data_IF_884886088372
#
_entry.id   IF_884886088372
#
_cell.length_a   1.000
_cell.length_b   1.000
_cell.length_c   1.000
_cell.angle_alpha   90.00
_cell.angle_beta   90.00
_cell.angle_gamma   90.00
#
_symmetry.space_group_name_H-M   'P 1'
#
loop_
_entity.id
_entity.type
_entity.pdbx_description
1 polymer ?
#
# COMPACT_ATOMS: atom_id res chain seq x y z
N UNK A 1 -8.00 9.10 5.10
CA UNK A 1 -6.81 8.66 4.50
C UNK A 1 -5.90 8.95 3.67
N UNK A 2 -6.50 8.20 2.26
CA UNK A 2 -6.48 8.49 0.95
C UNK A 2 -6.57 9.69 -0.01
N UNK A 3 -7.20 10.80 0.44
CA UNK A 3 -7.40 11.79 0.05
C UNK A 3 -6.18 12.84 0.63
N UNK A 4 -5.78 12.61 1.85
CA UNK A 4 -4.99 12.85 2.07
C UNK A 4 -3.40 12.30 1.61
N UNK A 5 -2.86 11.70 1.59
CA UNK A 5 -2.11 10.66 0.56
C UNK A 5 -2.19 11.08 -0.52
N UNK A 6 -3.29 11.22 -1.57
CA UNK A 6 -3.98 12.01 -2.96
C UNK A 6 -3.14 13.34 -3.19
N UNK A 7 -3.53 14.39 -1.99
CA UNK A 7 -3.15 15.47 -1.78
C UNK A 7 -1.35 15.73 -2.02
N UNK A 8 -0.72 14.77 -1.04
CA UNK A 8 0.64 14.81 -0.49
C UNK A 8 1.11 14.38 -1.69
N UNK A 9 0.73 13.48 -2.80
CA UNK A 9 1.00 12.82 -3.91
C UNK A 9 1.02 14.01 -5.28
N UNK A 10 0.09 14.41 -5.56
CA UNK A 10 0.10 15.13 -6.35
C UNK A 10 -0.82 16.64 -6.10
N UNK A 11 -0.77 17.48 -7.13
CA UNK A 11 -1.32 18.72 -7.05
C UNK A 11 -2.80 18.18 -7.95
N UNK A 12 -3.55 18.59 -7.10
CA UNK A 12 -5.00 18.06 -7.56
C UNK A 12 -5.85 19.60 -8.66
N UNK A 13 -5.41 20.54 -8.65
CA UNK A 13 -5.74 21.76 -9.05
C UNK A 13 -5.46 21.57 -10.75
N UNK A 14 -4.55 20.08 -10.74
CA UNK A 14 -3.99 20.20 -12.58
C UNK A 14 -5.81 19.13 -13.08
N UNK A 15 -5.90 18.28 -12.11
CA UNK A 15 -7.02 17.28 -12.51
C UNK A 15 -8.28 17.98 -12.72
N UNK A 16 -8.86 17.82 -13.75
CA UNK A 16 -10.13 18.63 -14.40
C UNK A 16 -11.14 17.40 -13.82
N UNK A 17 -11.41 16.94 -12.15
CA UNK A 17 -12.59 16.50 -12.15
C UNK A 17 -12.53 16.61 -10.55
N UNK A 18 -13.65 15.99 -10.65
CA UNK A 18 -14.81 16.52 -9.09
C UNK A 18 -14.76 14.94 -8.28
N UNK A 19 -13.85 14.62 -7.39
CA UNK A 19 -13.60 14.12 -6.52
C UNK A 19 -14.71 13.74 -5.96
N UNK A 20 -15.43 12.37 -5.76
CA UNK A 20 -16.23 11.90 -4.81
C UNK A 20 -15.60 10.44 -4.07
N UNK A 21 -16.10 10.95 -2.73
CA UNK A 21 -15.85 10.06 -1.61
C UNK A 21 -16.68 9.05 -1.68
N UNK A 22 -15.91 7.81 -1.28
CA UNK A 22 -16.68 6.58 -0.45
C UNK A 22 -15.62 5.83 0.30
N UNK A 23 -16.76 5.20 1.24
CA UNK A 23 -16.43 4.61 2.54
C UNK A 23 -15.92 3.31 2.27
N UNK A 24 -15.68 2.78 1.42
CA UNK A 24 -15.15 1.45 0.94
C UNK A 24 -14.71 1.20 -0.38
N UNK A 25 -13.58 0.42 -0.86
CA UNK A 25 -13.10 0.08 -2.33
C UNK A 25 -13.96 -0.67 -3.03
N UNK A 26 -14.86 -1.13 -2.06
CA UNK A 26 -15.79 -2.22 -2.99
C UNK A 26 -17.27 -1.28 -3.50
N UNK A 27 -17.21 -0.07 -3.11
CA UNK A 27 -18.04 1.29 -3.57
C UNK A 27 -17.53 1.61 -4.62
N UNK A 28 -16.20 1.46 -4.86
CA UNK A 28 -15.34 2.45 -5.72
C UNK A 28 -15.02 1.79 -6.90
N UNK A 29 -14.81 0.13 -6.74
CA UNK A 29 -14.63 -0.51 -7.50
C UNK A 29 -16.45 -0.68 -8.27
N UNK A 30 -17.39 -0.83 -7.82
CA UNK A 30 -18.85 -1.02 -7.86
C UNK A 30 -19.17 0.75 -9.43
N UNK A 31 -18.50 1.73 -8.86
CA UNK A 31 -18.88 3.17 -9.27
C UNK A 31 -18.25 2.78 -11.06
N UNK A 32 -16.76 2.28 -10.57
CA UNK A 32 -16.05 1.98 -12.18
C UNK A 32 -16.18 1.26 -13.09
N UNK A 33 -17.13 -0.23 -12.49
CA UNK A 33 -17.50 -1.22 -12.92
C UNK A 33 -18.96 -1.02 -13.92
N UNK A 34 -19.75 -0.13 -13.38
CA UNK A 34 -21.28 0.27 -13.40
C UNK A 34 -20.66 1.55 -14.65
N UNK A 35 -19.46 2.33 -14.93
CA UNK A 35 -19.06 3.21 -15.79
C UNK A 35 -19.57 4.69 -15.11
N UNK A 36 -20.03 5.17 -13.93
CA UNK A 36 -20.65 5.84 -13.41
C UNK A 36 -19.31 6.68 -13.20
N UNK A 37 -18.16 6.43 -12.99
CA UNK A 37 -16.54 6.46 -12.71
C UNK A 37 -15.91 6.38 -13.69
N UNK A 38 -15.24 7.42 -14.05
CA UNK A 38 -13.89 7.13 -15.04
C UNK A 38 -12.65 6.83 -14.53
N UNK A 39 -12.03 7.39 -13.71
CA UNK A 39 -11.19 7.12 -12.46
C UNK A 39 -11.29 6.74 -11.54
N UNK A 40 -11.02 6.11 -10.68
CA UNK A 40 -10.78 5.80 -9.47
C UNK A 40 -9.61 5.76 -8.32
N UNK A 41 -8.96 6.29 -7.57
CA UNK A 41 -8.38 5.73 -6.77
C UNK A 41 -8.27 4.46 -6.25
N UNK A 42 -7.37 3.27 -6.21
CA UNK A 42 -7.38 2.41 -5.30
C UNK A 42 -6.10 2.16 -4.87
N UNK A 43 -6.19 1.15 -3.93
CA UNK A 43 -4.97 0.02 -3.23
C UNK A 43 -4.83 -1.22 -3.49
N UNK A 44 -3.45 -1.57 -4.49
CA UNK A 44 -3.09 -2.98 -4.17
C UNK A 44 -3.53 -3.66 -3.06
N UNK A 45 -4.15 -5.18 -2.98
CA UNK A 45 -4.42 -5.67 -4.85
C UNK A 45 -5.60 -5.40 -5.27
N UNK A 46 -6.71 -4.45 -4.16
CA UNK A 46 -7.99 -4.39 -5.02
C UNK A 46 -8.00 -4.19 -6.71
N UNK A 47 -6.86 -2.59 -6.96
CA UNK A 47 -6.98 -2.38 -8.26
C UNK A 47 -6.89 -3.52 -9.13
N UNK A 48 -5.54 -4.14 -8.82
CA UNK A 48 -5.83 -4.70 -9.78
C UNK A 48 -6.73 -6.26 -10.05
N UNK A 49 -7.18 -6.75 -9.04
CA UNK A 49 -8.26 -7.32 -8.85
C UNK A 49 -9.82 -6.76 -9.54
N UNK A 50 -9.95 -5.66 -9.57
CA UNK A 50 -11.02 -4.22 -10.47
C UNK A 50 -10.97 -4.76 -11.50
N UNK A 51 -9.48 -4.79 -11.94
CA UNK A 51 -9.21 -4.53 -13.64
C UNK A 51 -9.10 -5.73 -13.90
N UNK A 52 -9.25 -6.82 -13.47
CA UNK A 52 -9.34 -8.63 -13.82
C UNK A 52 -11.09 -8.20 -13.84
N UNK A 53 -11.97 -8.50 -13.20
CA UNK A 53 -12.75 -8.11 -13.29
C UNK A 53 -13.44 -7.14 -14.24
N UNK A 54 -13.30 -5.91 -14.70
CA UNK A 54 -13.70 -5.16 -15.69
C UNK A 54 -13.34 -6.16 -16.99
N UNK A 55 -12.15 -6.57 -17.40
CA UNK A 55 -11.63 -7.50 -18.41
C UNK A 55 -13.16 -8.10 -18.92
N UNK A 56 -13.53 -9.56 -17.82
CA UNK A 56 -14.35 -10.23 -17.68
C UNK A 56 -15.38 -9.54 -18.63
N UNK A 57 -16.29 -8.31 -17.79
CA UNK A 57 -17.27 -7.40 -18.34
C UNK A 57 -17.09 -6.79 -19.92
N UNK A 58 -15.45 -7.08 -20.53
CA UNK A 58 -15.62 -6.10 -21.86
C UNK A 58 -15.38 -4.58 -21.46
N UNK A 59 -14.49 -4.48 -20.21
CA UNK A 59 -14.52 -2.90 -19.45
C UNK A 59 -13.04 -3.10 -19.32
N UNK A 60 -12.20 -2.20 -20.33
CA UNK A 60 -10.86 -1.62 -20.48
C UNK A 60 -10.74 -0.56 -18.88
N UNK A 61 -10.03 -1.18 -18.17
CA UNK A 61 -9.22 -0.24 -17.26
C UNK A 61 -7.89 -0.51 -16.77
N UNK A 62 -7.18 0.42 -16.78
CA UNK A 62 -5.94 0.86 -16.59
C UNK A 62 -4.59 1.17 -15.64
N UNK A 63 -3.96 1.13 -14.90
CA UNK A 63 -3.34 2.03 -13.79
C UNK A 63 -3.10 3.17 -14.49
N UNK A 64 -2.87 4.55 -14.13
CA UNK A 64 -2.64 5.47 -15.23
C UNK A 64 -1.75 6.20 -14.38
N UNK A 65 -1.42 5.81 -13.01
CA UNK A 65 -0.94 7.04 -12.06
C UNK A 65 -0.65 5.97 -10.94
N UNK A 66 0.61 5.77 -10.36
CA UNK A 66 1.40 5.44 -9.04
C UNK A 66 1.68 5.98 -7.59
N UNK A 67 0.99 6.40 -7.44
CA UNK A 67 0.99 7.57 -6.17
C UNK A 67 1.97 7.00 -4.90
N UNK A 68 2.95 6.17 -5.24
CA UNK A 68 3.83 6.47 -4.52
C UNK A 68 5.14 6.53 -5.40
N UNK A 69 5.19 6.58 -6.77
CA UNK A 69 6.15 7.52 -7.63
C UNK A 69 5.76 8.61 -7.82
N UNK A 70 4.44 9.25 -7.57
CA UNK A 70 3.92 10.69 -7.93
C UNK A 70 4.52 11.30 -6.16
N UNK A 71 4.79 10.50 -4.98
CA UNK A 71 4.92 10.98 -3.94
C UNK A 71 6.64 11.17 -3.69
N UNK A 72 7.02 10.58 -4.61
CA UNK A 72 8.70 10.39 -4.83
C UNK A 72 8.93 11.97 -5.49
N UNK A 73 8.70 11.61 -6.44
CA UNK A 73 8.48 13.26 -7.59
C UNK A 73 8.19 14.68 -6.40
N UNK A 74 7.45 14.49 -6.41
CA UNK A 74 6.85 15.65 -5.41
C UNK A 74 7.65 16.15 -4.29
N UNK A 75 8.02 14.76 -3.75
CA UNK A 75 8.97 15.50 -1.90
C UNK A 75 10.18 15.25 -2.18
N UNK A 76 10.56 14.98 -3.51
CA UNK A 76 12.73 14.99 -3.96
C UNK A 76 12.99 13.52 -3.38
N UNK A 77 12.81 12.33 -3.35
CA UNK A 77 13.01 11.38 -2.30
C UNK A 77 13.85 10.98 -3.55
N UNK A 78 14.91 10.02 -2.70
CA UNK A 78 15.51 8.83 -3.61
C UNK A 78 14.65 7.83 -3.91
N UNK A 79 14.07 6.95 -3.03
CA UNK A 79 12.93 5.84 -3.32
C UNK A 79 11.65 6.27 -3.18
N UNK A 80 11.15 5.57 -4.40
CA UNK A 80 9.79 5.37 -4.19
C UNK A 80 8.62 4.79 -2.72
N UNK A 81 7.69 5.43 -2.48
CA UNK A 81 6.86 4.76 -1.02
C UNK A 81 6.72 5.67 -0.37
N UNK A 82 6.01 5.56 0.91
CA UNK A 82 5.87 6.21 1.81
C UNK A 82 5.39 5.57 3.01
N UNK A 83 5.59 5.92 4.51
CA UNK A 83 5.21 4.94 5.46
C UNK A 83 3.98 4.69 5.31
N UNK A 84 2.91 3.28 5.26
CA UNK A 84 2.27 2.98 5.66
C UNK A 84 1.39 2.45 6.26
N UNK A 85 1.86 1.84 7.36
CA UNK A 85 1.69 0.63 8.59
C UNK A 85 3.06 0.92 9.43
N UNK A 86 2.87 1.00 10.37
CA UNK A 86 3.51 0.31 11.25
C UNK A 86 3.26 -0.23 12.91
N UNK A 87 4.40 -1.60 13.04
CA UNK A 87 4.36 -2.61 14.35
C UNK A 87 4.73 -1.67 15.76
N UNK A 88 3.54 -1.00 16.56
CA UNK A 88 3.70 -0.62 17.56
C UNK A 88 4.23 -1.91 18.62
N UNK A 89 5.55 -2.43 19.37
CA UNK A 89 5.54 -3.33 21.10
C UNK A 89 5.22 -2.63 22.13
N UNK A 90 4.78 -3.05 22.75
CA UNK A 90 5.06 -2.91 24.21
C UNK A 90 6.23 -3.05 24.92
N UNK A 91 6.40 -1.80 25.46
CA UNK A 91 7.80 -1.56 25.91
C UNK A 91 7.73 -3.30 26.98
N UNK A 92 9.23 -3.86 26.95
CA UNK A 92 9.17 -5.30 27.61
C UNK A 92 8.56 -5.98 27.48
N UNK A 93 8.56 -5.56 25.93
CA UNK A 93 8.10 -7.21 25.56
C UNK A 93 8.80 -7.01 23.94
N UNK A 94 9.53 -6.44 23.55
CA UNK A 94 10.46 -6.54 22.27
C UNK A 94 10.93 -8.49 22.25
N UNK A 95 11.92 -8.82 22.86
CA UNK A 95 12.00 -9.77 22.69
C UNK A 95 10.93 -10.94 23.05
N UNK A 96 10.05 -10.77 22.70
CA UNK A 96 9.25 -11.60 22.74
C UNK A 96 8.68 -11.84 21.17
N UNK A 97 9.01 -10.96 20.41
CA UNK A 97 8.38 -10.48 18.79
C UNK A 97 9.59 -10.32 18.21
N UNK A 98 11.00 -10.05 18.16
CA UNK A 98 11.85 -10.05 17.48
C UNK A 98 12.42 -11.04 16.42
N UNK A 99 12.40 -12.23 16.48
CA UNK A 99 12.12 -13.31 15.87
C UNK A 99 11.22 -13.03 14.69
N UNK A 100 10.25 -13.02 15.42
CA UNK A 100 8.86 -13.21 14.05
C UNK A 100 9.23 -11.73 13.15
N UNK A 101 9.47 -10.49 13.44
CA UNK A 101 9.99 -9.56 13.01
C UNK A 101 10.85 -9.05 12.40
N UNK A 102 12.03 -9.90 12.38
CA UNK A 102 12.65 -10.21 11.72
C UNK A 102 12.75 -11.17 11.02
N UNK A 103 12.00 -12.25 10.87
CA UNK A 103 11.51 -13.47 10.02
C UNK A 103 10.66 -12.71 8.76
N UNK A 104 9.63 -11.89 9.25
CA UNK A 104 8.32 -11.03 8.00
C UNK A 104 9.80 -10.18 7.31
N UNK A 105 10.51 -9.37 7.87
CA UNK A 105 11.45 -8.41 7.61
C UNK A 105 12.22 -9.36 6.10
N UNK A 106 12.93 -9.94 6.55
CA UNK A 106 13.63 -10.88 5.89
C UNK A 106 13.00 -11.66 4.67
N UNK A 107 11.74 -12.12 4.94
CA UNK A 107 10.82 -12.29 4.24
C UNK A 107 10.33 -11.34 2.84
N UNK A 108 9.88 -10.32 3.60
CA UNK A 108 9.52 -9.08 2.70
C UNK A 108 10.36 -8.38 1.93
N UNK A 109 11.48 -8.31 2.86
CA UNK A 109 12.70 -7.50 1.45
C UNK A 109 14.15 -8.38 0.77
N UNK A 110 14.23 -9.52 1.23
CA UNK A 110 14.94 -10.44 0.90
C UNK A 110 14.21 -11.30 -0.38
N UNK A 111 12.85 -12.18 0.64
CA UNK A 111 12.46 -13.64 -0.52
C UNK A 111 11.16 -13.90 -1.28
N UNK A 112 10.59 -12.71 -0.51
CA UNK A 112 9.51 -12.02 -1.43
C UNK A 112 9.67 -11.75 -2.68
N UNK A 113 10.14 -10.80 -3.07
CA UNK A 113 11.04 -10.24 -4.47
C UNK A 113 11.40 -10.78 -5.35
N UNK A 114 11.91 -12.47 -4.95
CA UNK A 114 12.94 -13.49 -5.53
C UNK A 114 12.19 -14.44 -6.12
N UNK A 115 11.38 -14.72 -5.19
CA UNK A 115 10.46 -16.10 -5.48
C UNK A 115 9.14 -16.12 -4.89
N UNK A 116 8.46 -15.88 -6.29
CA UNK A 116 7.44 -15.80 -6.40
C UNK A 116 6.30 -17.26 -5.38
N UNK A 117 6.93 -18.27 -5.25
CA UNK A 117 6.37 -19.47 -5.24
C UNK A 117 6.52 -19.44 -3.68
N UNK A 118 7.08 -18.83 -2.97
CA UNK A 118 6.69 -18.43 -1.28
C UNK A 118 6.32 -17.42 -1.11
N UNK A 119 5.64 -16.29 -2.36
CA UNK A 119 4.60 -15.76 -1.74
C UNK A 119 3.19 -16.66 -1.45
N UNK A 120 3.14 -17.37 -2.68
CA UNK A 120 1.92 -18.59 -2.99
C UNK A 120 1.83 -19.09 -1.94
N UNK A 121 3.11 -20.18 -1.40
CA UNK A 121 2.74 -20.52 0.14
C UNK A 121 2.23 -20.14 1.30
N UNK A 122 2.87 -18.77 1.34
CA UNK A 122 2.52 -18.21 2.35
C UNK A 122 0.68 -17.38 2.22
N UNK A 123 0.38 -17.30 1.32
CA UNK A 123 -1.13 -17.09 1.18
C UNK A 123 -1.74 -17.74 0.91
N UNK A 124 -1.26 -18.88 0.76
CA UNK A 124 -2.18 -20.44 0.86
C UNK A 124 -2.05 -20.96 2.52
N UNK A 125 -1.09 -20.96 2.95
CA UNK A 125 -0.73 -21.19 4.74
C UNK A 125 -1.85 -19.81 5.34
N UNK A 126 -1.86 -18.85 5.25
CA UNK A 126 -2.47 -17.40 5.97
C UNK A 126 -4.25 -17.70 6.05
N UNK A 127 -4.33 -18.24 4.23
CA UNK A 127 -5.71 -18.10 3.82
C UNK A 127 -5.99 -16.83 2.95
N UNK A 128 -6.43 -16.57 2.18
CA UNK A 128 -6.88 -15.31 1.57
C UNK A 128 -8.03 -14.59 2.37
N UNK A 129 -8.92 -15.35 3.26
CA UNK A 129 -9.92 -14.82 3.90
C UNK A 129 -9.54 -14.21 5.19
N UNK A 130 -8.53 -14.73 5.47
CA UNK A 130 -7.69 -13.99 7.00
C UNK A 130 -6.93 -12.72 6.32
N UNK A 131 -6.57 -12.87 5.03
CA UNK A 131 -5.28 -12.12 4.33
C UNK A 131 -6.13 -10.61 3.93
N UNK A 132 -7.46 -10.96 3.34
CA UNK A 132 -8.53 -9.75 2.39
C UNK A 132 -8.15 -9.96 1.46
N UNK A 133 -7.41 -10.74 0.81
CA UNK A 133 -6.69 -10.63 -1.04
C UNK A 133 -7.75 -11.79 -1.58
N UNK A 134 -7.93 -11.21 -3.14
CA UNK A 134 -8.83 -12.25 -3.89
C UNK A 134 -8.06 -14.05 -3.99
N UNK A 135 -7.25 -14.10 -4.70
CA UNK A 135 -6.18 -15.02 -4.67
C UNK A 135 -4.28 -15.21 -4.58
N UNK A 136 -3.79 -16.14 -4.39
CA UNK A 136 -2.22 -15.86 -4.18
C UNK A 136 -2.11 -15.52 -5.71
N UNK A 137 -2.16 -15.68 -7.03
CA UNK A 137 -1.63 -15.05 -8.56
C UNK A 137 -1.90 -13.56 -7.89
N UNK A 138 -3.00 -13.15 -7.46
CA UNK A 138 -3.02 -11.51 -7.35
C UNK A 138 -1.92 -10.85 -6.12
N UNK A 139 -1.72 -11.66 -5.26
CA UNK A 139 -1.03 -11.33 -4.31
C UNK A 139 0.50 -11.52 -4.67
N UNK A 140 0.97 -12.67 -5.74
CA UNK A 140 2.46 -12.35 -6.82
C UNK A 140 2.46 -11.44 -7.47
N UNK A 141 1.33 -11.24 -8.81
CA UNK A 141 1.11 -10.05 -9.46
C UNK A 141 1.21 -8.48 -8.94
N UNK A 142 0.85 -8.59 -7.69
CA UNK A 142 0.66 -6.78 -7.38
C UNK A 142 2.12 -6.80 -6.51
N UNK A 143 3.00 -7.63 -6.17
CA UNK A 143 4.03 -7.60 -4.93
C UNK A 143 4.51 -6.66 -4.80
N UNK A 144 5.10 -6.25 -6.29
CA UNK A 144 6.09 -5.12 -6.60
C UNK A 144 5.48 -3.97 -6.63
N UNK A 145 3.99 -3.66 -6.73
CA UNK A 145 3.39 -2.49 -6.97
C UNK A 145 2.84 -2.06 -5.50
N UNK A 146 2.97 -3.00 -4.79
CA UNK A 146 2.54 -3.27 -2.95
C UNK A 146 3.74 -2.55 -2.57
N UNK A 147 4.62 -2.45 -2.71
CA UNK A 147 6.06 -1.86 -2.46
C UNK A 147 6.06 -2.15 -0.90
N UNK A 148 5.98 -3.43 -0.66
CA UNK A 148 6.25 -3.66 1.04
C UNK A 148 7.83 -3.74 1.45
N UNK A 149 8.18 -3.40 2.25
CA UNK A 149 9.48 -3.07 2.47
C UNK A 149 9.21 -3.02 4.17
N UNK A 150 9.77 -3.63 5.04
CA UNK A 150 9.95 -3.59 6.06
C UNK A 150 11.43 -3.18 7.04
N UNK A 151 11.19 -1.89 7.76
CA UNK A 151 12.45 -1.42 8.02
C UNK A 151 12.49 -1.03 9.74
N UNK A 152 13.38 -0.86 10.12
CA UNK A 152 13.07 -0.32 11.38
C UNK A 152 12.89 1.07 11.75
N UNK A 153 11.97 1.67 12.37
CA UNK A 153 11.46 3.09 12.35
C UNK A 153 12.59 4.01 12.59
N UNK A 154 13.60 3.92 13.54
CA UNK A 154 14.92 4.38 13.92
C UNK A 154 15.52 4.94 12.22
N UNK A 155 15.91 3.52 11.11
CA UNK A 155 16.80 3.82 10.10
C UNK A 155 15.73 4.98 9.53
N UNK A 156 14.47 5.09 9.20
CA UNK A 156 13.71 5.75 8.58
C UNK A 156 13.22 6.44 8.95
N UNK A 157 13.32 7.30 10.16
CA UNK A 157 12.76 7.93 10.99
C UNK A 157 12.42 9.63 10.26
N UNK A 158 13.43 10.35 9.18
CA UNK A 158 12.97 11.46 8.56
C UNK A 158 12.19 11.14 7.56
N UNK A 159 12.04 9.96 6.82
CA UNK A 159 10.87 9.86 5.85
C UNK A 159 9.59 9.93 6.93
N UNK A 160 9.35 8.85 7.73
CA UNK A 160 8.38 8.64 8.22
C UNK A 160 7.85 10.31 9.03
N UNK A 161 8.71 10.95 9.65
CA UNK A 161 8.56 12.40 9.70
C UNK A 161 8.08 13.42 9.49
N UNK A 162 8.68 12.83 7.99
CA UNK A 162 8.11 14.18 6.52
C UNK A 162 6.63 13.87 6.01
N UNK A 163 6.49 12.32 6.04
CA UNK A 163 5.11 11.65 5.63
C UNK A 163 4.26 12.30 6.64
N UNK A 164 4.41 11.94 8.03
CA UNK A 164 3.64 12.36 9.19
C UNK A 164 3.25 14.06 9.49
N UNK A 165 4.28 14.90 8.85
CA UNK A 165 3.84 15.91 8.65
C UNK A 165 2.80 16.87 7.68
N UNK A 166 2.70 15.81 6.77
CA UNK A 166 1.24 16.14 5.82
C UNK A 166 0.25 15.99 6.66
N UNK A 167 -0.01 15.01 7.62
CA UNK A 167 -0.87 15.21 8.35
C UNK A 167 -1.11 15.92 9.71
N UNK A 168 -0.16 16.93 10.01
CA UNK A 168 0.30 17.60 10.95
C UNK A 168 0.50 16.64 12.07
N UNK A 169 1.18 15.71 12.37
CA UNK A 169 1.02 14.85 13.10
C UNK A 169 2.48 14.86 13.39
N UNK A 170 3.28 14.66 14.75
CA UNK A 170 4.53 14.38 14.92
C UNK A 170 4.45 13.28 16.06
N UNK A 171 5.66 12.61 15.75
CA UNK A 171 5.79 11.04 17.13
C UNK A 171 6.76 11.66 18.07
N UNK A 172 6.99 10.97 19.06
CA UNK A 172 7.42 11.35 20.02
C UNK A 172 9.14 10.42 20.17
N UNK A 173 10.04 10.53 20.42
CA UNK A 173 11.45 10.03 20.52
C UNK A 173 11.11 8.48 20.70
N UNK A 174 10.38 8.45 21.82
CA UNK A 174 10.22 6.96 22.69
C UNK A 174 9.46 6.40 21.47
N UNK A 175 8.94 6.65 20.53
CA UNK A 175 8.22 6.25 19.58
C UNK A 175 8.76 5.29 18.74
N UNK A 176 10.30 5.56 18.57
CA UNK A 176 11.44 5.30 17.22
C UNK A 176 12.20 4.03 18.26
N UNK A 177 12.23 4.11 18.87
CA UNK A 177 13.09 2.64 19.91
C UNK A 177 12.45 1.66 20.08
#
# INVERSE_FOLDING_TARGET
VPQKVLNASMDLSTIKATPTYFNSVNDVQAQLLSGKASVGLMAEPAATATIAKAKEKGIELKIIKDLQKEYKEKNNLESSGYPQAALFVKKGSEDKVASYIEEAAKFANETAPKDSDKIKAQVEAATVEKLGIPNAEIAVKTWERQNIHIKKATDVKTDIETFLKQFKLTLTDEMYT
#
